data_IF_341845628934
#
_entry.id   IF_341845628934
#
_cell.length_a   1.000
_cell.length_b   1.000
_cell.length_c   1.000
_cell.angle_alpha   90.00
_cell.angle_beta   90.00
_cell.angle_gamma   90.00
#
_symmetry.space_group_name_H-M   'P 1'
#
loop_
_entity.id
_entity.type
_entity.pdbx_description
1 polymer ?
#
# COMPACT_ATOMS: atom_id res chain seq x y z
N UNK A 1 -6.24 2.31 13.03
CA UNK A 1 -6.81 2.92 12.22
C UNK A 1 -7.51 4.09 12.94
N UNK A 2 -6.90 5.23 13.22
CA UNK A 2 -7.50 6.20 13.73
C UNK A 2 -8.64 6.56 12.37
N UNK A 3 -9.72 7.03 13.23
CA UNK A 3 -10.51 7.67 12.14
C UNK A 3 -9.75 9.21 11.91
N UNK A 4 -9.07 9.06 10.94
CA UNK A 4 -8.83 10.07 9.75
C UNK A 4 -10.15 11.08 9.06
N UNK A 5 -10.14 11.86 10.23
CA UNK A 5 -11.97 12.60 9.61
C UNK A 5 -11.73 12.70 8.20
N UNK A 6 -12.15 12.21 7.44
CA UNK A 6 -12.87 12.53 5.76
C UNK A 6 -13.90 13.25 5.74
N UNK A 7 -13.76 14.18 4.91
CA UNK A 7 -15.12 15.09 4.68
C UNK A 7 -15.32 15.00 3.28
N UNK A 8 -16.64 14.71 3.27
CA UNK A 8 -17.24 14.07 2.11
C UNK A 8 -17.98 15.19 1.34
N UNK A 9 -18.10 15.90 0.43
CA UNK A 9 -19.09 16.81 -0.78
C UNK A 9 -19.57 15.60 -1.56
N UNK A 10 -21.01 16.15 -1.70
CA UNK A 10 -22.16 15.67 -2.63
C UNK A 10 -23.04 16.68 -3.30
N UNK A 11 -22.26 15.89 -4.90
CA UNK A 11 -23.44 16.81 -5.60
C UNK A 11 -24.43 15.91 -6.35
N UNK A 12 -25.45 16.59 -6.02
CA UNK A 12 -26.83 16.17 -6.68
C UNK A 12 -27.88 16.79 -8.02
N UNK A 13 -28.09 16.09 -8.89
CA UNK A 13 -28.97 16.65 -9.66
C UNK A 13 -30.44 17.63 -9.20
N UNK A 14 -30.28 18.36 -9.79
CA UNK A 14 -31.66 19.19 -9.54
C UNK A 14 -32.59 18.95 -9.65
N UNK A 15 -33.76 18.40 -9.54
CA UNK A 15 -34.95 17.68 -9.81
C UNK A 15 -35.70 17.71 -8.35
N UNK A 16 -37.42 17.16 -8.74
CA UNK A 16 -38.18 16.76 -7.63
C UNK A 16 -37.49 15.87 -6.60
N UNK A 17 -36.65 15.16 -7.29
CA UNK A 17 -36.11 13.66 -6.45
C UNK A 17 -34.58 13.83 -6.66
N UNK A 18 -33.75 14.45 -5.96
CA UNK A 18 -32.42 14.46 -6.13
C UNK A 18 -32.01 13.42 -6.09
N UNK A 19 -30.60 13.17 -6.95
CA UNK A 19 -30.28 11.99 -7.78
C UNK A 19 -28.87 12.66 -7.37
N UNK A 20 -27.57 11.39 -6.37
CA UNK A 20 -26.35 11.93 -6.40
C UNK A 20 -25.81 11.22 -7.52
N UNK A 21 -25.09 12.07 -8.03
CA UNK A 21 -24.40 11.61 -9.24
C UNK A 21 -22.82 12.17 -9.10
N UNK A 22 -22.62 12.76 -8.65
CA UNK A 22 -21.28 12.90 -7.65
C UNK A 22 -20.54 12.90 -6.40
N UNK A 23 -19.65 12.49 -6.20
CA UNK A 23 -19.30 12.46 -4.81
C UNK A 23 -17.62 12.98 -4.58
N UNK A 24 -16.86 13.80 -3.56
CA UNK A 24 -15.25 14.20 -3.23
C UNK A 24 -15.42 13.62 -2.10
N UNK A 25 -14.35 12.75 -2.00
CA UNK A 25 -13.63 12.34 -0.31
C UNK A 25 -12.51 13.53 -0.25
N UNK A 26 -11.98 13.90 0.80
CA UNK A 26 -10.82 14.42 1.36
C UNK A 26 -10.24 14.10 1.98
N UNK A 27 -9.57 13.90 2.81
CA UNK A 27 -8.56 13.52 3.85
C UNK A 27 -7.53 14.40 3.97
N UNK A 28 -7.76 15.01 5.33
CA UNK A 28 -6.87 16.18 5.47
C UNK A 28 -5.41 15.53 6.33
N UNK A 29 -4.52 15.50 5.45
CA UNK A 29 -3.23 14.87 6.03
C UNK A 29 -1.63 15.82 6.60
N UNK A 30 -2.22 17.03 7.47
CA UNK A 30 -1.32 18.23 7.42
C UNK A 30 -0.55 18.80 6.87
N UNK A 31 -0.02 18.22 5.65
CA UNK A 31 1.03 18.68 4.48
C UNK A 31 -0.22 18.53 3.33
N UNK A 32 -0.60 17.72 3.26
CA UNK A 32 -1.28 17.95 2.09
C UNK A 32 -2.78 17.36 1.91
N UNK A 33 -3.64 17.17 1.13
CA UNK A 33 -4.76 16.88 0.89
C UNK A 33 -4.69 15.04 0.02
N UNK A 34 -5.42 14.34 0.45
CA UNK A 34 -5.63 13.58 -0.35
C UNK A 34 -6.90 13.11 -0.75
N UNK A 35 -7.04 13.53 -2.05
CA UNK A 35 -8.63 13.39 -2.61
C UNK A 35 -8.81 12.08 -3.52
N UNK A 36 -9.93 11.87 -3.60
CA UNK A 36 -10.69 10.82 -4.39
C UNK A 36 -12.04 11.06 -4.79
N UNK A 37 -12.31 11.05 -6.01
CA UNK A 37 -14.00 11.27 -6.86
C UNK A 37 -14.41 10.87 -7.92
N UNK A 38 -15.58 9.96 -7.50
CA UNK A 38 -16.81 9.28 -8.03
C UNK A 38 -17.93 10.59 -8.52
N UNK A 39 -17.93 10.31 -10.20
CA UNK A 39 -19.00 10.82 -11.06
C UNK A 39 -19.68 9.47 -11.76
N UNK A 40 -21.11 9.73 -11.70
CA UNK A 40 -21.69 8.80 -12.47
C UNK A 40 -21.57 8.43 -14.10
N UNK A 41 -21.27 7.58 -14.91
CA UNK A 41 -20.72 7.61 -16.38
C UNK A 41 -21.49 8.63 -17.34
N UNK A 42 -23.01 8.59 -16.43
CA UNK A 42 -23.57 9.61 -18.02
C UNK A 42 -23.79 11.05 -17.02
N UNK A 43 -23.16 11.58 -16.43
CA UNK A 43 -23.33 12.53 -16.00
C UNK A 43 -21.25 13.58 -15.53
N UNK A 44 -20.60 12.14 -16.23
CA UNK A 44 -19.12 13.14 -16.60
C UNK A 44 -18.91 14.14 -17.62
N UNK A 45 -18.39 15.12 -17.58
CA UNK A 45 -17.92 15.82 -18.49
C UNK A 45 -19.12 16.92 -18.58
N UNK A 46 -19.67 17.13 -17.20
CA UNK A 46 -21.02 18.09 -17.21
C UNK A 46 -20.28 19.24 -16.08
N UNK A 47 -19.09 18.96 -15.80
CA UNK A 47 -18.88 20.10 -14.28
C UNK A 47 -18.90 19.52 -12.80
N UNK A 48 -19.59 18.28 -12.74
CA UNK A 48 -19.91 18.13 -11.02
C UNK A 48 -18.71 18.10 -10.34
N UNK A 49 -17.85 17.46 -11.10
CA UNK A 49 -16.57 17.14 -10.15
C UNK A 49 -15.86 18.63 -9.95
N UNK A 50 -15.94 19.09 -11.19
CA UNK A 50 -15.15 20.76 -11.01
C UNK A 50 -15.80 21.57 -10.20
N UNK A 51 -17.41 21.48 -9.84
CA UNK A 51 -18.08 21.88 -8.66
C UNK A 51 -17.62 22.11 -7.30
N UNK A 52 -17.50 20.18 -7.07
CA UNK A 52 -17.05 19.81 -5.60
C UNK A 52 -15.30 20.12 -5.29
N UNK A 53 -14.91 19.98 -6.44
CA UNK A 53 -13.29 20.46 -6.14
C UNK A 53 -13.18 21.82 -6.30
N UNK A 54 -13.65 23.01 -6.79
CA UNK A 54 -13.37 24.29 -5.99
C UNK A 54 -14.31 24.46 -4.68
N UNK A 55 -15.14 23.96 -4.28
CA UNK A 55 -15.91 23.71 -3.08
C UNK A 55 -14.72 23.63 -2.32
N UNK A 56 -14.46 22.63 -2.11
CA UNK A 56 -12.96 22.22 -1.00
C UNK A 56 -12.35 22.93 -1.42
N UNK A 57 -11.22 23.30 -2.48
CA UNK A 57 -10.35 24.35 -2.67
C UNK A 57 -10.67 26.18 -1.89
N UNK A 58 -11.93 26.54 -1.99
CA UNK A 58 -12.15 27.22 -0.99
C UNK A 58 -12.12 27.29 0.64
N UNK A 59 -11.42 26.23 1.04
CA UNK A 59 -11.28 26.25 2.27
C UNK A 59 -9.74 26.18 2.09
N UNK A 60 -8.90 25.43 1.01
CA UNK A 60 -7.58 25.16 1.21
C UNK A 60 -6.80 25.48 0.16
N UNK A 61 -7.11 26.44 -0.32
CA UNK A 61 -6.38 27.66 -1.52
C UNK A 61 -4.68 27.43 -1.73
N UNK A 62 -3.89 27.10 -1.08
CA UNK A 62 -2.64 26.82 -0.40
C UNK A 62 -2.24 25.60 -0.74
N UNK A 63 -3.00 24.44 0.13
CA UNK A 63 -2.38 23.35 0.47
C UNK A 63 -2.50 22.27 -0.65
N UNK A 64 -1.46 21.50 -1.05
CA UNK A 64 -1.13 20.33 -2.16
C UNK A 64 -2.33 19.75 -1.72
N UNK A 65 -2.83 19.05 -3.03
CA UNK A 65 -3.47 17.98 -3.44
C UNK A 65 -3.53 16.98 -4.23
N UNK A 66 -3.21 15.51 -3.38
CA UNK A 66 -2.61 14.37 -3.94
C UNK A 66 -3.91 13.63 -4.55
N UNK A 67 -4.10 13.09 -5.67
CA UNK A 67 -5.08 11.90 -6.62
C UNK A 67 -4.17 10.83 -7.12
N UNK A 68 -4.84 9.46 -6.76
CA UNK A 68 -4.58 8.70 -7.43
C UNK A 68 -5.68 7.76 -7.96
N UNK A 69 -5.79 8.41 -9.41
CA UNK A 69 -6.25 7.74 -10.63
C UNK A 69 -6.13 6.51 -10.72
N UNK A 70 -6.98 5.26 -11.50
CA UNK A 70 -6.30 3.90 -11.76
C UNK A 70 -6.05 4.72 -13.53
N UNK A 71 -4.65 3.94 -13.37
CA UNK A 71 -3.90 4.32 -14.77
C UNK A 71 -5.06 3.91 -16.40
N UNK A 72 -6.15 2.82 -15.95
CA UNK A 72 -6.79 2.78 -17.06
C UNK A 72 -8.00 3.58 -17.30
N UNK A 73 -8.22 4.51 -16.53
CA UNK A 73 -9.34 5.47 -16.12
C UNK A 73 -9.33 6.88 -17.14
N UNK A 74 -9.46 6.19 -18.00
CA UNK A 74 -9.05 7.67 -19.23
C UNK A 74 -10.11 9.27 -18.90
N UNK A 75 -10.75 9.34 -18.53
CA UNK A 75 -12.01 10.21 -17.92
C UNK A 75 -10.80 10.80 -16.58
N UNK A 76 -10.41 10.33 -15.84
CA UNK A 76 -9.72 10.33 -14.63
C UNK A 76 -8.43 11.21 -15.24
N UNK A 77 -7.66 10.69 -16.10
CA UNK A 77 -6.19 11.12 -16.18
C UNK A 77 -6.48 12.02 -17.11
N UNK A 78 -7.51 12.31 -18.10
CA UNK A 78 -7.77 13.56 -18.40
C UNK A 78 -8.67 15.04 -17.94
N UNK A 79 -8.78 14.32 -16.48
CA UNK A 79 -8.87 15.20 -15.76
C UNK A 79 -7.90 16.27 -14.90
N UNK A 80 -6.73 14.84 -14.33
CA UNK A 80 -5.59 15.40 -13.77
C UNK A 80 -4.76 16.17 -14.93
N UNK A 81 -4.76 15.95 -16.01
CA UNK A 81 -4.11 16.80 -17.29
C UNK A 81 -5.28 18.67 -17.06
N UNK A 82 -6.39 18.61 -17.84
CA UNK A 82 -6.91 19.80 -17.36
C UNK A 82 -6.88 20.12 -16.05
N UNK A 83 -6.55 19.96 -15.17
CA UNK A 83 -6.11 20.38 -13.82
C UNK A 83 -4.77 20.98 -13.91
N UNK A 84 -3.90 20.31 -14.96
CA UNK A 84 -2.38 21.06 -14.49
C UNK A 84 -1.70 19.91 -13.73
N UNK A 85 -2.47 18.55 -13.41
CA UNK A 85 -1.34 18.28 -11.87
C UNK A 85 -0.19 17.72 -12.48
N UNK A 86 0.74 17.50 -11.55
CA UNK A 86 2.54 17.07 -12.02
C UNK A 86 2.21 15.57 -11.35
N UNK A 87 2.68 14.86 -12.83
CA UNK A 87 2.72 13.17 -12.40
C UNK A 87 4.17 13.01 -11.69
N UNK A 88 4.13 12.26 -10.44
CA UNK A 88 5.13 11.83 -9.58
C UNK A 88 5.48 10.19 -9.91
N UNK A 89 4.53 9.22 -9.84
CA UNK A 89 4.96 8.12 -9.84
C UNK A 89 3.67 6.98 -10.18
N UNK A 90 3.55 5.97 -9.83
CA UNK A 90 2.76 5.07 -10.54
C UNK A 90 3.33 3.87 -9.59
N UNK A 91 2.37 3.24 -8.47
CA UNK A 91 1.66 2.08 -7.76
C UNK A 91 1.34 1.19 -7.87
N UNK A 92 1.38 -0.31 -7.93
CA UNK A 92 0.53 -1.59 -8.76
C UNK A 92 0.18 -2.33 -7.41
N UNK A 93 -1.03 -2.04 -7.18
CA UNK A 93 -1.38 -2.77 -6.34
C UNK A 93 -1.72 -4.35 -6.75
N UNK A 94 -1.04 -5.25 -6.02
CA UNK A 94 -0.70 -6.51 -7.03
C UNK A 94 -1.36 -7.64 -5.78
N UNK A 95 -1.98 -8.44 -6.80
CA UNK A 95 -2.35 -9.78 -5.96
C UNK A 95 -2.59 -10.96 -6.23
N UNK A 96 -2.03 -12.15 -5.41
CA UNK A 96 -2.12 -13.33 -5.00
C UNK A 96 -2.91 -14.67 -4.96
N UNK A 97 -3.71 -15.06 -5.64
CA UNK A 97 -4.94 -15.52 -5.51
C UNK A 97 -5.10 -16.56 -4.34
N UNK A 98 -4.05 -17.79 -4.50
CA UNK A 98 -3.73 -19.34 -3.93
C UNK A 98 -2.12 -19.04 -3.84
N UNK A 99 -2.06 -20.15 -2.33
CA UNK A 99 -0.85 -20.20 -1.95
C UNK A 99 -0.06 -21.16 -3.29
N UNK A 100 0.87 -20.53 -3.34
CA UNK A 100 2.05 -21.19 -4.73
C UNK A 100 2.35 -22.99 -4.07
N UNK A 101 1.97 -23.24 -5.74
CA UNK A 101 2.69 -24.64 -5.34
C UNK A 101 3.83 -24.98 -5.38
N UNK A 102 4.33 -25.77 -4.27
CA UNK A 102 5.58 -26.05 -3.79
C UNK A 102 6.41 -27.09 -4.99
N UNK A 103 6.60 -27.01 -6.49
CA UNK A 103 6.98 -27.64 -7.20
C UNK A 103 7.65 -28.71 -6.83
N UNK A 104 7.50 -30.04 -6.95
CA UNK A 104 7.92 -31.23 -6.29
C UNK A 104 8.87 -31.57 -4.98
N UNK A 105 9.17 -32.45 -4.52
CA UNK A 105 9.44 -33.23 -3.28
C UNK A 105 10.27 -32.18 -2.37
N UNK A 106 10.71 -31.23 -2.75
CA UNK A 106 11.24 -30.13 -2.23
C UNK A 106 10.35 -29.76 -1.47
N UNK A 107 9.19 -30.22 -0.34
CA UNK A 107 8.95 -29.06 0.41
C UNK A 107 10.47 -27.95 0.55
N UNK A 108 10.16 -26.57 0.63
CA UNK A 108 10.88 -25.87 1.28
C UNK A 108 10.78 -26.23 2.92
N UNK A 109 11.45 -27.12 3.03
CA UNK A 109 12.11 -27.60 4.14
C UNK A 109 12.10 -26.06 4.80
N UNK A 110 11.93 -25.87 5.81
CA UNK A 110 12.67 -24.68 6.11
C UNK A 110 13.98 -24.90 6.64
N UNK A 111 14.74 -26.53 6.21
CA UNK A 111 15.91 -26.76 6.01
C UNK A 111 16.79 -26.61 4.69
N UNK A 112 16.04 -26.15 3.90
CA UNK A 112 16.68 -24.91 2.57
C UNK A 112 16.19 -23.60 2.22
N UNK A 113 15.50 -22.82 3.35
CA UNK A 113 15.37 -21.39 2.63
C UNK A 113 16.84 -20.82 3.84
N UNK A 114 17.40 -19.80 2.81
CA UNK A 114 18.12 -19.39 3.51
C UNK A 114 17.69 -18.20 4.48
N UNK A 115 16.73 -18.41 4.90
CA UNK A 115 15.76 -17.66 6.23
C UNK A 115 14.77 -18.55 6.92
N UNK A 116 14.65 -17.95 8.19
CA UNK A 116 13.77 -18.55 8.79
C UNK A 116 12.67 -17.01 9.03
N UNK A 117 11.06 -16.86 8.97
CA UNK A 117 10.27 -16.35 9.83
C UNK A 117 9.62 -16.28 11.46
N UNK A 118 9.47 -15.74 12.07
CA UNK A 118 8.73 -16.10 13.10
C UNK A 118 7.70 -14.81 13.54
N UNK A 119 6.82 -14.75 14.38
CA UNK A 119 6.13 -13.50 14.63
C UNK A 119 6.79 -12.77 15.71
N UNK A 120 7.16 -10.90 15.64
CA UNK A 120 7.79 -10.69 16.30
C UNK A 120 7.14 -10.60 17.74
N UNK A 121 8.31 -10.06 18.56
CA UNK A 121 7.44 -9.87 19.97
C UNK A 121 8.27 -8.33 20.46
N UNK A 122 7.40 -7.47 21.47
CA UNK A 122 7.96 -6.30 22.05
C UNK A 122 9.87 -6.54 22.16
N UNK A 123 10.08 -7.96 22.34
CA UNK A 123 11.76 -7.77 22.81
C UNK A 123 12.72 -7.83 21.65
N UNK A 124 12.25 -8.05 20.78
CA UNK A 124 12.74 -7.97 19.32
C UNK A 124 13.00 -6.26 18.67
N UNK A 125 11.77 -5.69 19.67
CA UNK A 125 12.13 -4.40 18.58
C UNK A 125 13.45 -3.49 18.11
N UNK A 126 14.21 -3.66 19.25
CA UNK A 126 15.04 -2.75 19.19
C UNK A 126 15.95 -3.17 17.56
N UNK A 127 16.17 -4.91 17.75
CA UNK A 127 16.43 -4.65 16.37
C UNK A 127 15.79 -4.93 15.03
N UNK A 128 14.59 -4.73 15.11
CA UNK A 128 13.14 -4.21 14.09
C UNK A 128 13.75 -3.33 13.85
N UNK A 129 13.83 -2.04 15.17
CA UNK A 129 14.19 -0.49 14.66
C UNK A 129 15.38 -0.56 13.48
N UNK A 130 16.47 -0.76 14.23
CA UNK A 130 17.68 -0.95 13.34
C UNK A 130 17.57 -1.58 11.93
N UNK A 131 16.55 -2.37 11.62
CA UNK A 131 16.21 -2.97 10.39
C UNK A 131 15.39 -1.84 9.63
N UNK A 132 14.05 -1.27 9.98
CA UNK A 132 13.35 -0.54 9.67
C UNK A 132 14.10 1.33 9.20
N UNK A 133 14.61 1.65 10.36
CA UNK A 133 15.39 2.72 9.80
C UNK A 133 16.06 2.66 8.83
N UNK A 134 17.01 1.69 8.88
CA UNK A 134 17.93 1.87 7.67
C UNK A 134 17.69 1.47 6.53
N UNK A 135 16.71 0.57 6.21
CA UNK A 135 16.02 -0.04 5.46
C UNK A 135 15.30 1.51 4.54
N UNK A 136 14.63 1.96 4.92
CA UNK A 136 13.72 3.26 4.69
C UNK A 136 14.31 4.07 4.84
N UNK A 137 15.18 4.39 5.19
CA UNK A 137 16.09 6.00 5.65
C UNK A 137 15.00 6.70 6.36
N UNK A 138 14.70 6.31 7.41
CA UNK A 138 13.91 6.98 8.64
C UNK A 138 14.24 7.42 9.63
N UNK A 139 14.10 8.22 10.16
CA UNK A 139 14.75 8.95 12.01
C UNK A 139 14.27 7.19 12.81
N UNK A 140 15.02 6.81 13.78
CA UNK A 140 14.59 6.03 14.55
C UNK A 140 13.36 6.28 15.29
N UNK A 141 13.06 7.58 15.83
CA UNK A 141 11.75 7.58 16.58
C UNK A 141 10.76 7.36 15.48
N UNK A 142 10.72 7.39 14.18
CA UNK A 142 9.51 6.97 13.82
C UNK A 142 9.24 5.85 13.67
N UNK A 143 10.95 5.30 13.31
CA UNK A 143 10.55 3.79 13.06
C UNK A 143 9.88 3.11 14.28
N UNK A 144 10.48 3.74 15.61
CA UNK A 144 9.91 3.01 16.83
C UNK A 144 8.50 3.44 16.78
N UNK A 145 7.66 4.67 16.59
CA UNK A 145 6.21 5.20 16.61
C UNK A 145 5.33 3.70 15.42
N UNK A 146 6.02 3.80 14.50
CA UNK A 146 5.34 3.00 13.46
C UNK A 146 5.39 1.53 14.06
N UNK A 147 6.65 1.05 14.47
CA UNK A 147 6.04 -0.54 14.70
C UNK A 147 5.77 -0.70 16.38
N UNK A 148 5.80 0.33 17.02
CA UNK A 148 4.85 -0.04 18.16
C UNK A 148 3.43 0.25 18.22
N UNK A 149 2.95 0.87 17.44
CA UNK A 149 1.75 0.76 16.43
C UNK A 149 1.00 -0.01 16.18
N UNK A 150 1.83 -0.95 15.29
CA UNK A 150 1.95 -2.00 14.11
C UNK A 150 1.49 -3.04 15.44
N UNK A 151 2.15 -3.22 16.47
CA UNK A 151 1.67 -3.99 17.24
C UNK A 151 0.72 -4.21 17.84
N UNK A 152 -0.04 -2.31 18.29
CA UNK A 152 -1.21 -2.38 19.11
C UNK A 152 -2.48 -2.29 18.36
N UNK A 153 -2.21 -2.25 16.78
CA UNK A 153 -3.08 -2.28 15.64
C UNK A 153 -3.87 -4.13 15.53
N UNK A 154 -2.91 -4.81 15.88
CA UNK A 154 -2.57 -6.30 16.04
C UNK A 154 -2.74 -6.74 14.86
N UNK A 155 -1.66 -6.30 14.01
CA UNK A 155 -0.89 -6.75 12.74
C UNK A 155 0.16 -7.44 13.09
N UNK A 156 0.46 -8.87 12.30
CA UNK A 156 1.61 -9.39 12.70
C UNK A 156 2.56 -8.58 11.95
N UNK A 157 3.77 -8.35 12.68
CA UNK A 157 5.13 -8.09 12.51
C UNK A 157 5.87 -9.42 12.40
N UNK A 158 6.17 -9.89 11.58
CA UNK A 158 7.69 -10.92 11.14
C UNK A 158 8.59 -10.75 10.94
N UNK A 159 9.55 -10.87 11.80
CA UNK A 159 11.22 -11.22 11.90
C UNK A 159 11.65 -12.13 10.98
N UNK A 160 12.63 -11.53 10.13
CA UNK A 160 12.84 -12.24 8.78
C UNK A 160 14.41 -12.38 9.46
N UNK A 161 15.07 -14.38 9.83
CA UNK A 161 16.24 -13.49 10.13
C UNK A 161 16.96 -14.74 9.33
N UNK A 162 18.23 -14.87 9.10
CA UNK A 162 19.37 -15.70 8.68
C UNK A 162 20.72 -15.97 9.51
N UNK A 163 21.07 -17.01 9.65
CA UNK A 163 22.17 -17.29 10.47
C UNK A 163 21.95 -17.09 11.66
N UNK A 164 20.80 -16.88 12.44
CA UNK A 164 20.20 -16.48 13.66
C UNK A 164 20.47 -14.93 14.13
N UNK A 165 20.44 -14.28 12.81
CA UNK A 165 20.53 -12.69 13.24
C UNK A 165 19.21 -12.09 12.45
N UNK A 166 18.49 -10.95 12.62
CA UNK A 166 17.38 -10.51 12.16
C UNK A 166 17.89 -9.34 11.48
N UNK A 167 17.52 -9.87 9.97
CA UNK A 167 18.06 -9.35 8.91
C UNK A 167 17.36 -8.69 7.99
N UNK A 168 15.69 -8.86 8.11
CA UNK A 168 14.77 -7.84 7.98
C UNK A 168 13.66 -8.27 8.90
N UNK A 169 12.33 -7.24 7.94
CA UNK A 169 11.06 -7.49 8.44
C UNK A 169 10.50 -7.73 8.03
N UNK A 170 8.83 -8.31 7.85
CA UNK A 170 7.91 -7.89 7.01
C UNK A 170 6.38 -7.86 7.49
N UNK A 171 5.41 -7.18 7.48
CA UNK A 171 4.08 -6.72 8.44
C UNK A 171 3.07 -7.41 7.08
N UNK A 172 2.15 -8.00 8.29
CA UNK A 172 0.81 -8.66 7.33
C UNK A 172 -0.20 -8.08 8.34
N UNK A 173 -1.27 -7.80 7.68
CA UNK A 173 -2.88 -7.58 8.54
C UNK A 173 -3.45 -8.81 7.45
N UNK A 174 -3.75 -9.51 8.58
CA UNK A 174 -4.78 -11.08 8.32
C UNK A 174 -6.11 -10.73 8.67
N UNK A 175 -6.71 -11.02 8.21
CA UNK A 175 -8.92 -11.12 7.74
C UNK A 175 -9.07 -12.32 7.20
N UNK A 176 -10.27 -12.65 7.51
CA UNK A 176 -10.72 -13.87 7.49
C UNK A 176 -10.60 -14.40 5.73
N UNK A 177 -10.72 -13.13 5.33
CA UNK A 177 -10.90 -13.27 2.97
C UNK A 177 -9.89 -13.27 3.34
N UNK A 178 -9.00 -12.56 3.26
CA UNK A 178 -7.87 -12.01 2.88
C UNK A 178 -6.45 -11.71 3.41
N UNK A 179 -5.03 -11.29 2.94
CA UNK A 179 -4.07 -10.91 3.57
C UNK A 179 -3.70 -9.68 2.76
N UNK A 180 -3.12 -9.04 3.59
CA UNK A 180 -2.37 -7.55 3.21
C UNK A 180 -0.88 -7.85 3.51
N UNK A 181 0.03 -8.08 2.49
CA UNK A 181 1.64 -7.78 2.99
C UNK A 181 1.96 -6.51 2.75
N UNK A 182 2.85 -5.87 3.52
CA UNK A 182 3.62 -4.64 3.18
C UNK A 182 4.98 -4.54 4.24
N UNK A 183 5.55 -2.94 3.97
CA UNK A 183 6.41 -2.97 4.83
C UNK A 183 7.48 -4.13 4.94
N UNK A 184 7.67 -5.20 3.68
CA UNK A 184 9.01 -6.29 3.29
C UNK A 184 10.54 -5.13 3.18
N UNK A 185 11.19 -5.33 4.59
CA UNK A 185 12.37 -4.70 4.21
C UNK A 185 13.43 -5.70 4.89
N UNK A 186 14.85 -5.37 3.94
CA UNK A 186 16.15 -6.28 4.26
C UNK A 186 16.82 -5.34 4.73
N UNK A 187 17.57 -5.35 5.73
CA UNK A 187 18.57 -4.00 6.00
C UNK A 187 19.66 -4.06 5.01
N UNK A 188 20.37 -3.19 4.87
CA UNK A 188 21.40 -2.70 3.43
C UNK A 188 22.22 -3.75 3.35
N UNK A 189 23.09 -4.24 4.94
CA UNK A 189 24.34 -4.80 4.71
C UNK A 189 23.89 -6.62 4.02
N UNK A 190 22.50 -6.92 4.32
CA UNK A 190 21.75 -8.29 3.82
C UNK A 190 21.33 -8.16 2.69
N UNK A 191 21.32 -6.97 1.78
CA UNK A 191 19.99 -6.76 0.52
C UNK A 191 20.87 -7.53 -0.44
N UNK A 192 20.66 -7.66 -1.65
CA UNK A 192 21.35 -8.74 -2.86
C UNK A 192 21.29 -9.63 -2.44
N UNK A 193 21.24 -11.22 -1.55
CA UNK A 193 21.78 -12.10 -1.07
C UNK A 193 20.39 -12.56 -1.34
N UNK A 194 18.94 -12.66 -1.93
CA UNK A 194 17.69 -13.42 -2.13
C UNK A 194 16.51 -13.40 -1.14
N UNK A 195 18.03 -12.31 0.42
CA UNK A 195 16.65 -13.32 1.62
C UNK A 195 15.00 -13.04 1.42
N UNK A 196 15.01 -11.43 0.70
CA UNK A 196 13.39 -10.65 0.74
C UNK A 196 12.78 -11.74 -0.02
N UNK A 197 12.92 -12.35 -0.92
CA UNK A 197 12.38 -13.53 -2.15
C UNK A 197 12.17 -14.67 -1.34
N UNK A 198 13.08 -15.37 -0.25
CA UNK A 198 13.21 -16.06 -0.18
C UNK A 198 11.80 -15.63 1.38
N UNK A 199 12.04 -14.57 1.88
CA UNK A 199 10.90 -14.64 3.06
C UNK A 199 9.80 -14.04 2.68
N UNK A 200 9.35 -14.05 1.70
CA UNK A 200 8.27 -13.69 0.87
C UNK A 200 7.78 -15.15 0.49
N UNK A 201 8.80 -16.40 0.21
CA UNK A 201 7.98 -17.56 -0.33
C UNK A 201 8.08 -18.48 1.51
N UNK A 202 8.98 -17.92 2.03
CA UNK A 202 8.62 -18.83 3.34
C UNK A 202 7.27 -18.27 4.13
N UNK A 203 6.58 -16.97 4.07
CA UNK A 203 5.53 -16.13 4.59
C UNK A 203 4.43 -16.92 4.30
N UNK A 204 4.72 -16.69 2.67
CA UNK A 204 3.25 -17.91 1.96
C UNK A 204 3.24 -18.94 2.44
N UNK A 205 3.82 -19.92 2.98
CA UNK A 205 3.56 -21.23 3.05
C UNK A 205 3.06 -20.98 4.59
N UNK A 206 3.11 -20.07 5.51
CA UNK A 206 2.54 -20.03 6.85
C UNK A 206 1.21 -20.39 7.37
N UNK A 207 0.80 -20.78 7.82
CA UNK A 207 -0.73 -21.64 8.09
C UNK A 207 -1.92 -20.22 8.14
N UNK A 208 -0.97 -19.20 9.04
CA UNK A 208 -1.97 -18.11 9.53
C UNK A 208 -2.78 -17.17 7.75
N UNK A 209 -1.62 -17.13 6.83
CA UNK A 209 -2.04 -16.17 5.95
C UNK A 209 -3.07 -16.76 4.74
N UNK A 210 -4.07 -15.94 5.13
CA UNK A 210 -5.55 -16.28 4.05
C UNK A 210 -4.98 -15.42 3.12
N UNK A 211 -5.54 -15.91 1.99
CA UNK A 211 -5.66 -16.03 0.43
C UNK A 211 -6.87 -15.45 0.56
N UNK A 212 -6.91 -14.34 -1.31
CA UNK A 212 -5.87 -13.87 -1.50
C UNK A 212 -5.18 -12.94 -0.93
N UNK A 213 -3.66 -12.94 -1.17
CA UNK A 213 -2.42 -11.97 -0.67
C UNK A 213 -2.54 -10.79 -1.67
N UNK A 214 -2.59 -9.75 -1.10
CA UNK A 214 -2.44 -8.33 -1.74
C UNK A 214 -1.05 -7.33 -1.13
N UNK A 215 -0.82 -6.52 -2.10
CA UNK A 215 0.54 -5.81 -1.39
C UNK A 215 0.23 -4.54 -2.14
N UNK A 216 0.64 -3.58 -1.94
CA UNK A 216 1.33 -2.19 -2.63
C UNK A 216 2.79 -2.11 -3.29
N UNK A 217 3.32 -1.51 -4.47
CA UNK A 217 4.64 -1.49 -5.05
C UNK A 217 4.34 -0.59 -5.60
N UNK A 218 5.36 0.28 -5.72
CA UNK A 218 5.98 1.77 -6.57
C UNK A 218 6.46 1.18 -7.68
N UNK A 219 6.56 1.59 -8.85
CA UNK A 219 7.41 1.17 -10.03
C UNK A 219 8.92 1.31 -9.87
N UNK A 220 8.99 2.58 -8.75
CA UNK A 220 10.73 2.56 -8.24
C UNK A 220 11.15 1.35 -8.21
N UNK A 221 10.41 0.74 -7.24
CA UNK A 221 10.52 -0.08 -6.81
C UNK A 221 11.22 -1.56 -7.16
N UNK A 222 11.56 -1.43 -8.63
CA UNK A 222 11.69 -2.19 -9.67
C UNK A 222 12.39 -3.64 -8.82
N UNK A 223 13.07 -3.78 -7.75
CA UNK A 223 13.42 -4.86 -6.98
C UNK A 223 12.19 -6.17 -6.73
N UNK A 224 11.56 -4.86 -5.73
CA UNK A 224 10.62 -5.65 -4.92
C UNK A 224 9.42 -6.47 -5.93
N UNK A 225 9.04 -5.13 -7.20
CA UNK A 225 7.90 -5.93 -7.87
C UNK A 225 8.49 -7.09 -9.09
N UNK A 226 10.22 -6.85 -9.33
CA UNK A 226 10.25 -8.50 -9.77
C UNK A 226 9.86 -9.75 -8.90
N UNK A 227 10.49 -9.60 -7.36
CA UNK A 227 9.96 -10.66 -6.44
C UNK A 227 8.92 -11.01 -7.00
N UNK A 228 7.77 -10.46 -6.57
CA UNK A 228 6.46 -10.50 -6.56
C UNK A 228 5.80 -10.92 -7.71
N UNK A 229 6.14 -10.65 -8.92
CA UNK A 229 6.01 -11.08 -10.43
C UNK A 229 6.78 -12.47 -10.20
N UNK A 230 7.86 -12.60 -10.08
CA UNK A 230 8.09 -13.91 -10.34
C UNK A 230 7.59 -15.31 -9.04
N UNK A 231 7.21 -14.67 -7.98
CA UNK A 231 6.38 -15.49 -6.90
C UNK A 231 4.83 -16.30 -7.60
N UNK A 232 4.35 -15.28 -8.94
CA UNK A 232 3.10 -15.29 -8.83
C UNK A 232 2.27 -14.14 -8.97
N UNK A 233 2.53 -13.26 -8.50
CA UNK A 233 1.63 -12.00 -8.05
C UNK A 233 1.21 -11.06 -9.20
N UNK A 234 0.31 -11.45 -9.40
CA UNK A 234 -0.67 -9.80 -10.93
C UNK A 234 -0.87 -8.95 -10.96
N UNK A 235 -0.39 -7.96 -11.11
CA UNK A 235 -1.24 -6.59 -11.01
C UNK A 235 -2.74 -6.46 -11.41
N UNK A 236 -3.36 -6.18 -10.30
CA UNK A 236 -4.98 -5.48 -10.73
C UNK A 236 -5.30 -3.80 -10.82
N UNK A 237 -4.37 -3.68 -10.26
CA UNK A 237 -4.68 -2.39 -10.23
C UNK A 237 -3.41 -1.29 -10.66
N UNK A 238 -3.40 -0.29 -11.14
CA UNK A 238 -2.55 0.83 -11.17
C UNK A 238 -3.18 2.06 -10.73
N UNK A 239 -2.57 2.47 -9.89
CA UNK A 239 -2.57 3.80 -9.24
C UNK A 239 -1.45 5.06 -9.42
N UNK A 240 -1.98 5.76 -10.56
CA UNK A 240 -1.30 6.82 -10.63
C UNK A 240 -0.99 8.16 -9.81
N UNK A 241 0.00 8.89 -9.48
CA UNK A 241 0.03 9.03 -8.64
C UNK A 241 0.17 10.99 -9.02
N UNK A 242 -0.69 11.17 -8.72
CA UNK A 242 -0.31 13.15 -9.24
C UNK A 242 -0.90 14.42 -8.27
N UNK A 243 -0.27 15.33 -7.98
CA UNK A 243 -0.13 16.32 -7.62
C UNK A 243 -0.71 17.74 -8.21
N UNK A 244 -1.46 18.41 -7.64
CA UNK A 244 -1.97 19.84 -7.88
C UNK A 244 -1.84 20.91 -7.43
#
# INVERSE_FOLDING_TARGET
MNEEDGTAYLYYQSSKNPKLISVLFCYDLEDYLEVSAFTSPAHRCQGAFTSLFQKLMEGYEETPVCFYPDGNSYDALMTMEVLDCEYSGTEHLMRLEKRPEVAGDAAIAENNATVTLYPATKDDLLALVAVHSAAFDMEKEDSIAFLEQSFDTGETIWCITANNTIVGLVLTSIQPDQTNLYGLAIHPEYQRKGYGRDAVKVLLQKPEITFPVTLHVTEENEPAFKIYKNIGFVTTQELMEYWY
#
